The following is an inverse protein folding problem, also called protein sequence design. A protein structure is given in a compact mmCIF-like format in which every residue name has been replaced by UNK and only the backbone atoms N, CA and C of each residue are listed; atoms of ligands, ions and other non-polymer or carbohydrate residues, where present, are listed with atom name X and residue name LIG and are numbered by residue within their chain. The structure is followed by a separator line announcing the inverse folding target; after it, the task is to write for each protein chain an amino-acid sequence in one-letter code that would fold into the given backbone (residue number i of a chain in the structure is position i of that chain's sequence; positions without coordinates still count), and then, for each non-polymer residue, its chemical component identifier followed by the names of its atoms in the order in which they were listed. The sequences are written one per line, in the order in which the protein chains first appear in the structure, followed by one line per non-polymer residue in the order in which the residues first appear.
data_IF_772688629523
#
_entry.id   IF_772688629523
#
_cell.length_a   1.000
_cell.length_b   1.000
_cell.length_c   1.000
_cell.angle_alpha   90.00
_cell.angle_beta   90.00
_cell.angle_gamma   90.00
#
_symmetry.space_group_name_H-M   'P 1'
#
loop_
_entity.id
_entity.type
_entity.pdbx_description
1 polymer ?
#
# COMPACT_ATOMS: atom_id res chain seq x y z
N UNK A 1 -1.83 16.93 -14.32
CA UNK A 1 -1.54 17.48 -12.47
C UNK A 1 -1.18 16.22 -11.39
N UNK A 2 -2.27 15.33 -11.48
CA UNK A 2 -1.79 14.19 -10.71
C UNK A 2 -0.98 13.52 -11.23
N UNK A 3 -0.88 13.27 -12.32
CA UNK A 3 0.40 12.10 -12.62
C UNK A 3 1.89 13.18 -13.24
N UNK A 4 1.97 14.14 -12.86
CA UNK A 4 2.88 15.06 -12.83
C UNK A 4 3.68 15.40 -11.35
N UNK A 5 2.65 15.01 -10.42
CA UNK A 5 2.98 15.24 -8.57
C UNK A 5 3.68 13.64 -8.69
N UNK A 6 2.74 12.29 -9.28
CA UNK A 6 3.55 11.08 -8.70
C UNK A 6 4.90 10.89 -9.79
N UNK A 7 4.94 11.73 -11.16
CA UNK A 7 6.19 11.75 -11.55
C UNK A 7 7.54 12.47 -10.66
N UNK A 8 7.11 13.70 -10.16
CA UNK A 8 8.15 14.09 -9.52
C UNK A 8 8.65 13.27 -8.22
N UNK A 9 7.41 13.08 -7.49
CA UNK A 9 7.71 12.27 -6.24
C UNK A 9 8.62 11.26 -6.58
N UNK A 10 8.11 10.22 -7.39
CA UNK A 10 8.67 9.24 -7.63
C UNK A 10 10.35 9.41 -8.57
N UNK A 11 10.66 10.90 -9.46
CA UNK A 11 11.69 10.99 -9.46
C UNK A 11 12.56 11.17 -7.95
N UNK A 12 11.94 12.18 -7.44
CA UNK A 12 13.16 12.20 -6.35
C UNK A 12 13.21 11.27 -5.28
N UNK A 13 12.47 10.40 -4.95
CA UNK A 13 12.85 9.02 -4.56
C UNK A 13 13.96 8.43 -4.96
N UNK A 14 13.66 8.33 -6.51
CA UNK A 14 14.89 7.47 -7.31
C UNK A 14 16.43 8.22 -7.01
N UNK A 15 16.27 9.52 -7.19
CA UNK A 15 17.38 9.86 -6.92
C UNK A 15 17.95 10.44 -5.79
N UNK A 16 17.12 10.02 -4.48
CA UNK A 16 17.60 10.29 -3.31
C UNK A 16 18.48 8.33 -2.74
N UNK A 17 17.55 7.49 -3.87
CA UNK A 17 18.34 5.94 -4.02
C UNK A 17 19.53 6.05 -4.38
N UNK A 18 20.25 6.40 -5.07
CA UNK A 18 21.18 7.06 -5.93
C UNK A 18 22.22 7.75 -4.77
N UNK A 19 21.92 8.91 -4.32
CA UNK A 19 22.89 9.48 -3.18
C UNK A 19 22.93 9.12 -1.89
N UNK A 20 21.62 8.11 -1.41
CA UNK A 20 21.85 7.27 -0.25
C UNK A 20 21.39 5.80 -0.13
N UNK A 21 22.85 5.04 0.16
CA UNK A 21 22.12 3.90 -0.34
C UNK A 21 21.61 2.92 0.81
N UNK A 22 21.51 3.42 1.97
CA UNK A 22 20.33 3.01 2.57
C UNK A 22 18.76 3.16 2.57
N UNK A 23 18.62 4.01 1.92
CA UNK A 23 17.57 5.63 1.52
C UNK A 23 16.24 3.74 1.01
N UNK A 24 15.20 3.59 1.50
CA UNK A 24 13.98 2.91 1.32
C UNK A 24 12.78 3.80 1.00
N UNK A 25 11.56 3.29 0.12
CA UNK A 25 10.67 3.76 -0.22
C UNK A 25 9.48 2.96 -0.55
N UNK A 26 8.68 3.48 0.02
CA UNK A 26 6.76 2.51 -0.22
C UNK A 26 6.28 3.16 -1.03
N UNK A 27 5.57 2.57 -1.72
CA UNK A 27 4.05 3.35 -2.59
C UNK A 27 2.80 2.14 -2.54
N UNK A 28 1.99 2.34 -2.35
CA UNK A 28 0.73 1.77 -2.22
C UNK A 28 -0.47 1.75 -3.03
N UNK A 29 -0.76 2.35 -3.97
CA UNK A 29 -1.91 2.62 -5.12
C UNK A 29 -1.26 2.26 -6.40
N UNK A 30 -1.86 1.35 -6.84
CA UNK A 30 -1.21 0.54 -8.29
C UNK A 30 -1.62 1.53 -9.75
N UNK A 31 -2.49 2.51 -9.28
CA UNK A 31 -2.74 3.03 -10.57
C UNK A 31 -1.46 4.34 -10.52
N UNK A 32 -0.78 4.49 -9.25
CA UNK A 32 0.20 5.42 -9.91
C UNK A 32 1.40 4.90 -10.34
N UNK A 33 1.38 3.53 -10.31
CA UNK A 33 2.54 2.99 -11.05
C UNK A 33 2.44 1.95 -12.45
N UNK A 34 0.91 2.15 -12.76
CA UNK A 34 0.42 1.67 -14.09
C UNK A 34 0.71 3.20 -15.10
N UNK A 35 0.47 4.42 -14.39
CA UNK A 35 0.89 6.01 -14.87
C UNK A 35 1.98 5.40 -15.32
N UNK A 36 2.66 5.37 -14.59
CA UNK A 36 4.32 5.05 -14.89
C UNK A 36 5.18 4.31 -15.63
N UNK A 37 4.30 2.84 -15.86
CA UNK A 37 4.37 2.23 -16.80
C UNK A 37 4.11 2.54 -18.22
N UNK A 38 3.06 3.33 -17.72
CA UNK A 38 2.59 4.03 -19.58
C UNK A 38 2.82 5.34 -20.19
N UNK A 39 3.56 5.76 -19.21
CA UNK A 39 3.91 7.33 -19.49
C UNK A 39 5.19 7.63 -19.56
N UNK A 40 6.09 6.76 -18.81
CA UNK A 40 7.34 7.12 -18.48
C UNK A 40 8.16 6.07 -18.31
N UNK A 41 8.38 4.90 -19.42
CA UNK A 41 8.85 3.48 -19.58
C UNK A 41 10.16 3.58 -18.70
N UNK A 42 10.97 4.37 -19.26
CA UNK A 42 12.50 4.14 -18.51
C UNK A 42 12.36 4.25 -16.59
N UNK A 43 11.55 5.57 -16.50
CA UNK A 43 11.29 5.50 -14.62
C UNK A 43 10.55 4.56 -14.27
N UNK A 44 9.92 3.66 -15.08
CA UNK A 44 9.69 2.48 -14.54
C UNK A 44 10.30 1.10 -14.08
N UNK A 45 10.81 1.26 -15.40
CA UNK A 45 12.39 0.28 -15.60
C UNK A 45 13.31 0.60 -14.50
N UNK A 46 13.83 1.65 -13.92
CA UNK A 46 14.71 1.69 -12.71
C UNK A 46 13.78 1.44 -11.62
N UNK A 47 12.03 1.84 -10.86
CA UNK A 47 11.70 1.55 -10.57
C UNK A 47 11.57 -0.12 -10.65
N UNK A 48 11.65 -0.78 -11.08
CA UNK A 48 11.05 -2.33 -11.56
C UNK A 48 12.70 -2.23 -11.05
N UNK A 49 13.91 -2.02 -11.17
CA UNK A 49 15.44 -2.03 -10.58
C UNK A 49 15.11 -2.17 -9.31
N UNK A 50 15.14 -0.95 -8.29
CA UNK A 50 15.24 -0.83 -7.14
C UNK A 50 14.01 -1.81 -5.91
N UNK A 51 12.88 -2.14 -6.79
CA UNK A 51 12.01 -3.19 -6.02
C UNK A 51 12.51 -4.52 -6.10
N UNK A 52 13.85 -5.54 -7.29
CA UNK A 52 14.44 -6.41 -6.99
C UNK A 52 15.77 -6.33 -6.11
N UNK A 53 16.24 -4.69 -5.62
CA UNK A 53 17.03 -4.49 -4.77
C UNK A 53 16.54 -4.40 -3.56
N UNK A 54 15.11 -4.34 -3.44
CA UNK A 54 14.21 -4.82 -2.24
C UNK A 54 14.48 -2.89 -1.41
N UNK A 55 14.46 -2.01 -2.13
CA UNK A 55 14.87 -0.74 -1.74
C UNK A 55 13.58 -0.08 -2.37
N UNK A 56 12.70 -0.07 -3.35
CA UNK A 56 11.40 0.24 -3.01
C UNK A 56 10.50 -0.97 -3.18
N UNK A 57 9.70 -0.75 -1.95
CA UNK A 57 8.56 -1.60 -1.68
C UNK A 57 7.15 -1.04 -2.02
N UNK A 58 6.75 -2.32 -2.21
CA UNK A 58 4.90 -1.98 -3.01
C UNK A 58 4.15 -2.41 -1.53
N UNK A 59 3.29 -2.00 -1.51
CA UNK A 59 2.05 -1.90 -0.33
C UNK A 59 1.03 -1.86 -0.46
N UNK A 60 -0.45 -2.08 0.03
CA UNK A 60 -1.59 -1.60 -0.16
C UNK A 60 -2.34 -2.66 -1.05
N UNK A 61 -1.95 -2.70 -2.49
CA UNK A 61 -2.64 -4.04 -2.99
C UNK A 61 -3.56 -3.53 -3.62
N UNK A 62 -4.29 -2.69 -3.34
CA UNK A 62 -5.50 -1.95 -3.76
C UNK A 62 -5.48 -0.84 -5.09
N UNK A 63 -6.55 -0.75 -5.95
CA UNK A 63 -6.24 0.14 -6.98
C UNK A 63 -6.04 1.22 -6.95
N UNK A 64 -6.26 2.25 -5.76
CA UNK A 64 -6.59 3.45 -5.02
C UNK A 64 -6.02 3.10 -3.39
N UNK A 65 -5.80 4.31 -2.34
CA UNK A 65 -6.53 4.11 -1.40
C UNK A 65 -8.10 4.34 -0.90
N UNK A 66 -8.91 3.60 -1.05
CA UNK A 66 -10.01 3.82 -1.28
C UNK A 66 -10.97 4.67 -0.14
N UNK A 67 -12.37 5.26 0.32
CA UNK A 67 -13.05 4.83 1.12
C UNK A 67 -13.05 3.57 1.89
N UNK A 68 -12.97 3.11 2.61
CA UNK A 68 -13.61 2.03 3.57
C UNK A 68 -14.64 0.98 4.32
N UNK A 69 -15.48 2.69 3.80
CA UNK A 69 -17.29 2.27 4.39
C UNK A 69 -18.01 2.73 3.40
N UNK A 70 -18.30 3.40 2.65
CA UNK A 70 -18.93 3.32 1.74
C UNK A 70 -19.21 2.51 0.60
N UNK A 71 -18.05 2.12 0.18
CA UNK A 71 -18.26 0.81 -0.84
C UNK A 71 -18.60 -0.59 -0.47
N UNK A 72 -19.74 -0.91 -1.34
CA UNK A 72 -19.66 -2.26 -1.23
C UNK A 72 -18.24 -3.39 -0.85
N UNK A 73 -18.83 -4.63 -0.43
CA UNK A 73 -17.70 -5.72 -0.56
C UNK A 73 -17.36 -6.11 -2.19
N UNK A 74 -18.27 -5.61 -2.52
CA UNK A 74 -17.54 -6.29 -4.06
C UNK A 74 -16.56 -5.12 -4.99
N UNK A 75 -16.72 -3.95 -4.42
CA UNK A 75 -16.51 -2.96 -4.81
C UNK A 75 -14.26 -3.03 -4.54
N UNK A 76 -14.77 -3.35 -2.60
CA UNK A 76 -13.45 -4.08 -2.28
C UNK A 76 -12.42 -5.02 -2.48
N UNK A 77 -13.23 -5.93 -2.95
CA UNK A 77 -12.72 -6.64 -3.67
C UNK A 77 -11.86 -6.66 -4.78
N UNK A 78 -12.66 -6.04 -5.83
CA UNK A 78 -11.74 -5.34 -6.79
C UNK A 78 -10.97 -4.24 -7.15
N UNK A 79 -10.47 -3.29 -5.82
CA UNK A 79 -10.00 -2.46 -5.54
C UNK A 79 -8.40 -3.40 -5.08
N UNK A 80 -8.70 -4.38 -4.48
CA UNK A 80 -7.45 -5.91 -4.39
C UNK A 80 -7.00 -6.58 -5.51
N UNK A 81 -7.94 -7.23 -6.01
CA UNK A 81 -8.01 -8.22 -7.55
C UNK A 81 -7.52 -6.89 -8.71
N UNK A 82 -7.85 -6.18 -8.67
CA UNK A 82 -7.24 -5.31 -9.98
C UNK A 82 -5.97 -4.57 -9.39
N UNK A 83 -5.97 -4.06 -8.06
CA UNK A 83 -4.29 -3.69 -7.78
C UNK A 83 -3.01 -4.68 -7.94
N UNK A 84 -3.90 -5.75 -6.86
CA UNK A 84 -2.82 -7.34 -6.89
C UNK A 84 -2.18 -7.30 -7.97
N UNK A 85 -2.90 -7.82 -9.20
CA UNK A 85 -3.00 -8.24 -10.65
C UNK A 85 -1.83 -7.09 -11.08
N UNK A 86 -2.01 -5.77 -10.98
CA UNK A 86 -1.27 -5.07 -11.95
C UNK A 86 -0.04 -4.60 -11.65
N UNK A 87 0.48 -5.05 -10.17
CA UNK A 87 1.70 -5.02 -9.68
C UNK A 87 2.13 -6.44 -9.78
N UNK A 88 1.49 -7.70 -10.03
CA UNK A 88 1.76 -9.17 -10.35
C UNK A 88 2.44 -8.66 -12.21
N UNK A 89 1.55 -8.54 -12.62
CA UNK A 89 2.24 -7.68 -14.48
C UNK A 89 2.81 -7.34 -14.68
N UNK A 90 2.98 -5.50 -14.13
CA UNK A 90 4.54 -5.10 -13.70
C UNK A 90 5.58 -5.43 -13.63
N UNK A 91 5.54 -5.84 -11.78
CA UNK A 91 6.98 -6.70 -11.19
C UNK A 91 7.51 -7.97 -11.25
N UNK A 92 5.92 -8.65 -11.04
CA UNK A 92 6.30 -10.25 -10.71
C UNK A 92 5.84 -10.30 -9.34
N UNK A 93 5.14 -8.99 -8.65
CA UNK A 93 5.19 -9.13 -6.69
C UNK A 93 3.41 -8.97 -6.83
N UNK A 94 3.18 -9.57 -5.52
CA UNK A 94 2.15 -9.46 -4.88
C UNK A 94 2.11 -8.72 -3.51
N UNK A 95 1.37 -8.01 -2.71
CA UNK A 95 1.31 -6.86 -1.29
C UNK A 95 0.97 -8.31 -0.36
N UNK A 96 1.38 -7.82 0.66
CA UNK A 96 1.25 -8.62 2.24
C UNK A 96 0.93 -7.75 3.45
N UNK A 97 1.00 -6.67 2.93
CA UNK A 97 0.99 -5.41 3.53
C UNK A 97 -0.36 -4.03 3.03
N UNK A 98 -1.67 -4.17 3.49
CA UNK A 98 -2.69 -3.41 3.05
C UNK A 98 -2.44 -2.03 4.00
N UNK A 99 -2.21 -0.85 2.96
CA UNK A 99 -2.20 0.23 3.62
C UNK A 99 -3.67 1.16 3.31
N UNK A 100 -3.44 1.81 3.96
CA UNK A 100 -4.94 2.87 4.14
C UNK A 100 -4.71 4.01 4.80
N UNK A 101 -4.00 4.94 5.47
CA UNK A 101 -3.83 5.50 6.04
C UNK A 101 -4.83 7.07 6.40
N UNK A 102 -5.68 7.05 5.22
CA UNK A 102 -6.20 8.18 4.91
C UNK A 102 -7.84 7.97 4.88
N UNK A 103 -7.91 6.61 5.18
CA UNK A 103 -9.76 6.69 5.09
C UNK A 103 -10.31 7.00 6.51
N UNK A 104 -11.69 7.67 6.30
CA UNK A 104 -12.55 7.96 7.39
C UNK A 104 -13.03 6.83 8.12
N UNK A 105 -12.47 6.15 8.95
CA UNK A 105 -13.00 4.72 9.05
C UNK A 105 -12.62 3.44 8.51
N UNK A 106 -13.14 2.18 8.88
CA UNK A 106 -12.95 0.83 8.84
C UNK A 106 -14.15 0.00 9.05
N UNK A 107 -14.96 -0.98 7.58
CA UNK A 107 -15.68 -1.38 7.37
C UNK A 107 -15.42 -3.10 8.72
N UNK A 108 -16.15 -3.66 8.95
CA UNK A 108 -15.82 -4.57 10.32
C UNK A 108 -15.39 -6.05 9.24
N UNK A 109 -16.20 -5.92 7.80
CA UNK A 109 -15.32 -6.80 6.94
C UNK A 109 -14.48 -7.46 6.57
N UNK A 110 -13.63 -5.90 6.34
CA UNK A 110 -12.34 -5.74 5.92
C UNK A 110 -11.12 -6.53 6.50
N UNK A 111 -11.02 -7.31 7.84
CA UNK A 111 -10.19 -8.18 7.79
C UNK A 111 -10.25 -9.39 7.31
N UNK A 112 -11.74 -10.02 7.32
CA UNK A 112 -11.89 -10.89 6.35
C UNK A 112 -11.88 -11.17 4.61
N UNK A 113 -11.85 -9.98 4.24
CA UNK A 113 -11.57 -9.46 2.51
C UNK A 113 -10.03 -9.38 2.33
N UNK A 114 -8.97 -8.59 3.17
CA UNK A 114 -8.15 -8.82 2.92
C UNK A 114 -7.14 -10.04 3.03
N UNK A 115 -7.73 -10.69 4.50
CA UNK A 115 -6.86 -12.28 4.41
C UNK A 115 -7.34 -12.86 3.19
N UNK A 116 -8.94 -13.15 2.59
CA UNK A 116 -9.08 -13.85 1.07
C UNK A 116 -8.72 -13.23 0.08
N UNK A 117 -7.72 -11.97 0.26
CA UNK A 117 -6.86 -11.57 -0.88
C UNK A 117 -5.53 -11.85 -0.98
N UNK A 118 -4.69 -12.27 0.51
CA UNK A 118 -3.64 -12.65 0.51
C UNK A 118 -2.92 -11.35 1.07
N UNK A 119 -4.08 -10.77 2.22
CA UNK A 119 -2.99 -9.35 2.55
C UNK A 119 -2.96 -10.03 4.17
N UNK A 120 -2.00 -9.78 5.05
CA UNK A 120 -2.00 -10.70 6.25
C UNK A 120 -1.63 -9.18 7.25
N UNK A 121 -1.11 -8.15 6.85
CA UNK A 121 -1.02 -6.91 7.63
C UNK A 121 -2.13 -5.49 7.14
N UNK A 122 -2.50 -4.96 8.22
CA UNK A 122 -2.99 -3.78 7.62
C UNK A 122 -2.48 -2.90 8.57
N UNK A 123 -2.09 -1.43 7.40
CA UNK A 123 -1.73 0.14 8.35
C UNK A 123 -2.43 0.93 7.97
N UNK A 124 -2.93 1.43 9.53
CA UNK A 124 -3.82 2.94 9.15
C UNK A 124 -3.39 4.03 10.12
N UNK A 125 -3.34 5.19 9.95
CA UNK A 125 -2.71 6.47 10.60
C UNK A 125 -4.65 7.14 11.96
N UNK A 126 -5.64 7.06 10.47
CA UNK A 126 -6.60 8.01 11.09
C UNK A 126 -7.78 7.61 12.30
N UNK A 127 -7.40 6.31 12.75
CA UNK A 127 -7.48 5.79 14.38
C UNK A 127 -7.17 6.36 15.19
N UNK A 128 -6.07 7.14 15.15
CA UNK A 128 -4.94 7.72 16.09
C UNK A 128 -5.85 9.15 16.27
N UNK A 129 -6.75 9.80 15.65
CA UNK A 129 -7.43 11.29 15.27
C UNK A 129 -8.88 11.46 16.60
N UNK A 130 -9.18 10.26 17.28
CA UNK A 130 -10.03 10.01 18.43
C UNK A 130 -10.04 11.46 19.50
N UNK A 131 -10.77 11.84 19.24
CA UNK A 131 -10.52 13.01 20.30
C UNK A 131 -11.73 12.46 21.88
N UNK A 132 -12.66 11.55 21.37
CA UNK A 132 -13.59 11.19 22.62
C UNK A 132 -13.02 9.86 23.15
N UNK A 133 -12.87 9.21 22.38
CA UNK A 133 -12.23 7.26 23.07
C UNK A 133 -11.01 7.20 22.27
N UNK A 134 -9.42 7.87 23.17
CA UNK A 134 -8.47 7.52 22.16
C UNK A 134 -8.18 5.91 21.99
N UNK A 135 -7.35 5.39 21.05
CA UNK A 135 -7.44 4.43 21.09
C UNK A 135 -5.63 4.18 21.99
N UNK A 136 -5.20 2.77 22.54
CA UNK A 136 -4.07 2.94 23.15
C UNK A 136 -2.88 2.76 21.94
N UNK A 137 -3.12 2.36 20.67
CA UNK A 137 -2.41 2.20 19.44
C UNK A 137 -2.46 3.33 18.47
N UNK A 138 -1.39 4.10 18.00
CA UNK A 138 -1.08 5.41 17.46
C UNK A 138 -1.41 4.87 15.64
N UNK A 139 -0.23 3.60 15.59
CA UNK A 139 -0.28 2.97 13.98
C UNK A 139 -0.59 1.59 14.30
N UNK A 140 -2.00 1.05 13.75
CA UNK A 140 -2.37 -0.15 13.98
C UNK A 140 -2.08 -1.62 13.34
N UNK A 141 -0.78 -1.97 13.16
CA UNK A 141 -0.82 -3.67 12.48
C UNK A 141 -1.73 -4.41 13.08
N UNK A 142 -2.69 -4.50 12.72
CA UNK A 142 -3.99 -5.66 12.67
C UNK A 142 -3.60 -6.73 11.88
N UNK A 143 -3.08 -7.98 12.36
CA UNK A 143 -2.90 -9.13 11.81
C UNK A 143 -4.00 -10.04 12.26
N UNK A 144 -4.83 -10.43 10.91
CA UNK A 144 -6.17 -10.61 10.60
C UNK A 144 -6.38 -12.08 11.52
N UNK A 145 -6.92 -12.11 12.40
CA UNK A 145 -7.33 -13.19 13.17
C UNK A 145 -7.69 -14.61 12.57
N UNK A 146 -7.01 -16.12 12.81
CA UNK A 146 -7.64 -17.30 12.59
C UNK A 146 -6.49 -18.03 11.46
N UNK A 147 -5.29 -18.16 11.71
CA UNK A 147 -4.51 -19.09 11.60
C UNK A 147 -3.24 -18.60 12.79
N UNK A 148 -2.13 -19.22 14.10
CA UNK A 148 -2.01 -19.02 14.64
C UNK A 148 -0.92 -18.40 14.72
N UNK A 149 -0.47 -17.37 15.53
CA UNK A 149 1.04 -16.80 15.42
C UNK A 149 1.38 -15.26 15.08
N UNK A 150 1.21 -14.17 15.42
CA UNK A 150 2.23 -13.00 15.15
C UNK A 150 1.61 -11.63 14.96
N UNK A 151 1.19 -10.91 15.52
CA UNK A 151 1.53 -9.50 15.00
C UNK A 151 2.35 -9.16 15.61
N UNK A 152 3.20 -8.62 14.48
CA UNK A 152 4.79 -7.93 14.75
C UNK A 152 4.56 -7.15 14.64
N UNK A 153 5.36 -5.66 15.47
CA UNK A 153 4.97 -4.36 15.25
C UNK A 153 6.30 -4.11 14.63
N UNK A 154 6.06 -3.07 13.75
CA UNK A 154 6.89 -2.08 13.67
C UNK A 154 6.67 -1.07 14.54
N UNK A 155 7.61 -1.01 15.49
CA UNK A 155 7.67 0.36 16.26
C UNK A 155 8.87 1.09 15.60
N UNK A 156 8.79 1.90 15.46
CA UNK A 156 9.54 3.37 15.50
C UNK A 156 9.91 3.81 16.66
#
# INVERSE_FOLDING_TARGET
ETVDVVRRTFGTALQLMDEYPTYTYTQSAAQYNEWMAEKYPDMNAEIKKRIREGRWEIVGGMWVEPDLNMPDGESQVRQLLVGQRTFQQLYGVTTRIGWNPDSFGYDWQLPQIYKKSGIDYFVTQKMAWNETNPLPLQAVLVGIPGWEQGAHLLSA
#
